data_IF_021860082563
#
_entry.id   IF_021860082563
#
_cell.length_a   1.000
_cell.length_b   1.000
_cell.length_c   1.000
_cell.angle_alpha   90.00
_cell.angle_beta   90.00
_cell.angle_gamma   90.00
#
_symmetry.space_group_name_H-M   'P 1'
#
loop_
_entity.id
_entity.type
_entity.pdbx_description
1 polymer ?
#
# COMPACT_ATOMS: atom_id res chain seq x y z
N UNK A 1 -8.79 -3.19 -7.60
CA UNK A 1 -9.29 -2.64 -6.19
C UNK A 1 -10.63 -3.66 -5.69
N UNK A 2 -10.67 -3.82 -4.31
CA UNK A 2 -11.96 -4.20 -4.24
C UNK A 2 -12.93 -3.29 -4.21
N UNK A 3 -14.11 -3.17 -4.37
CA UNK A 3 -15.13 -3.18 -4.38
C UNK A 3 -16.38 -3.23 -3.54
N UNK A 4 -16.27 -2.11 -2.41
CA UNK A 4 -16.43 -2.20 -0.98
C UNK A 4 -17.76 -1.00 -0.67
N UNK A 5 -18.89 -1.02 -0.73
CA UNK A 5 -20.00 -0.88 -0.74
C UNK A 5 -19.71 0.22 0.25
N UNK A 6 -20.27 1.40 -0.06
CA UNK A 6 -20.11 2.65 1.18
C UNK A 6 -20.68 2.58 2.26
N UNK A 7 -22.01 1.90 2.46
CA UNK A 7 -22.18 1.31 3.75
C UNK A 7 -21.67 0.36 4.68
N UNK A 8 -20.40 -0.54 3.94
CA UNK A 8 -19.86 -1.47 5.16
C UNK A 8 -18.48 -0.54 4.85
N UNK A 9 -18.38 0.53 4.73
CA UNK A 9 -16.56 1.60 4.99
C UNK A 9 -17.24 2.00 6.22
N UNK A 10 -16.23 1.81 6.73
CA UNK A 10 -15.62 2.23 8.19
C UNK A 10 -14.53 3.37 8.48
N UNK A 11 -14.77 4.42 9.67
CA UNK A 11 -13.67 5.21 10.06
C UNK A 11 -12.19 4.28 9.80
N UNK A 12 -12.47 3.26 10.35
CA UNK A 12 -11.12 2.40 11.07
C UNK A 12 -11.04 1.27 10.28
N UNK A 13 -11.33 1.50 8.87
CA UNK A 13 -11.27 0.56 7.70
C UNK A 13 -11.36 -0.97 7.71
N UNK A 14 -12.12 -1.63 9.30
CA UNK A 14 -11.91 -3.20 9.85
C UNK A 14 -11.72 -3.86 8.98
N UNK A 15 -12.75 -3.89 7.90
CA UNK A 15 -13.09 -4.93 6.65
C UNK A 15 -11.27 -5.58 6.11
N UNK A 16 -10.60 -4.50 6.04
CA UNK A 16 -9.44 -4.67 5.33
C UNK A 16 -8.58 -5.91 5.97
N UNK A 17 -8.86 -6.09 7.58
CA UNK A 17 -8.41 -7.39 7.99
C UNK A 17 -9.46 -8.68 8.38
N UNK A 18 -10.42 -8.28 7.83
CA UNK A 18 -11.41 -9.55 7.25
C UNK A 18 -10.96 -10.49 7.07
N UNK A 19 -10.88 -11.93 7.64
CA UNK A 19 -10.03 -13.48 6.85
C UNK A 19 -10.69 -13.89 5.68
N UNK A 20 -12.51 -13.36 5.75
CA UNK A 20 -13.51 -13.76 5.00
C UNK A 20 -13.75 -12.65 4.07
N UNK A 21 -13.15 -11.46 4.00
CA UNK A 21 -13.31 -10.33 3.00
C UNK A 21 -12.91 -10.67 1.68
N UNK A 22 -13.43 -9.81 1.02
CA UNK A 22 -13.41 -9.98 -0.37
C UNK A 22 -11.66 -10.52 -1.12
N UNK A 23 -10.64 -9.66 -0.91
CA UNK A 23 -9.52 -9.70 -0.94
C UNK A 23 -9.15 -11.59 -0.73
N UNK A 24 -9.24 -11.84 0.64
CA UNK A 24 -8.44 -13.04 0.95
C UNK A 24 -9.48 -14.08 0.84
N UNK A 25 -10.63 -14.03 0.37
CA UNK A 25 -11.50 -15.25 -0.83
C UNK A 25 -11.00 -15.20 -1.92
N UNK A 26 -10.71 -14.35 -2.73
CA UNK A 26 -10.62 -14.42 -4.17
C UNK A 26 -9.13 -14.48 -4.20
N UNK A 27 -8.36 -14.13 -3.33
CA UNK A 27 -6.73 -15.04 -3.43
C UNK A 27 -7.03 -16.84 -3.35
N UNK A 28 -7.57 -17.53 -2.25
CA UNK A 28 -8.08 -18.02 -1.92
C UNK A 28 -8.27 -18.95 -3.16
N UNK A 29 -9.72 -18.57 -3.70
CA UNK A 29 -10.38 -19.03 -4.90
C UNK A 29 -8.99 -18.82 -6.10
N UNK A 30 -8.44 -18.18 -6.04
CA UNK A 30 -6.98 -18.30 -7.22
C UNK A 30 -6.02 -19.00 -6.99
N UNK A 31 -5.72 -19.40 -5.78
CA UNK A 31 -5.14 -20.05 -5.51
C UNK A 31 -5.32 -21.57 -5.61
N UNK A 32 -6.56 -21.91 -5.38
CA UNK A 32 -7.21 -23.27 -5.32
C UNK A 32 -7.18 -23.60 -6.81
N UNK A 33 -7.42 -22.79 -7.84
CA UNK A 33 -7.71 -22.61 -9.47
C UNK A 33 -6.67 -23.01 -10.43
N UNK A 34 -5.48 -22.59 -9.79
CA UNK A 34 -4.22 -21.73 -10.49
C UNK A 34 -2.86 -21.96 -9.37
N UNK A 35 -2.71 -23.42 -8.94
CA UNK A 35 -1.76 -23.49 -7.51
C UNK A 35 -0.10 -21.82 -8.01
N UNK A 36 -0.11 -22.56 -8.88
CA UNK A 36 1.39 -21.93 -9.55
C UNK A 36 1.01 -20.32 -9.85
N UNK A 37 0.04 -19.84 -9.73
CA UNK A 37 0.05 -18.52 -10.45
C UNK A 37 0.37 -17.80 -8.81
N UNK A 38 1.57 -16.68 -9.02
CA UNK A 38 1.61 -15.39 -8.16
C UNK A 38 0.90 -14.36 -7.93
N UNK A 39 0.75 -14.14 -7.09
CA UNK A 39 -0.74 -13.67 -6.31
C UNK A 39 -0.13 -12.05 -5.57
N UNK A 40 -0.33 -10.99 -6.51
CA UNK A 40 0.15 -9.42 -5.35
C UNK A 40 -0.86 -8.94 -4.83
N UNK A 41 -1.12 -8.67 -3.97
CA UNK A 41 -1.84 -7.69 -3.14
C UNK A 41 -1.80 -6.37 -2.98
N UNK A 42 -2.33 -5.31 -2.84
CA UNK A 42 -2.05 -4.43 -1.86
C UNK A 42 -2.60 -4.13 -0.42
N UNK A 43 -1.20 -3.83 0.52
CA UNK A 43 -2.08 -3.37 1.69
C UNK A 43 -2.33 -2.13 1.60
N UNK A 44 -3.79 -1.81 1.79
CA UNK A 44 -4.12 -0.19 1.48
C UNK A 44 -4.98 -0.46 2.20
N UNK A 45 -5.93 1.00 2.75
CA UNK A 45 -7.10 1.26 4.05
C UNK A 45 -7.51 1.86 3.25
N UNK A 46 -7.68 2.63 2.62
CA UNK A 46 -8.11 4.15 1.47
C UNK A 46 -9.55 3.24 0.89
N UNK A 47 -9.53 1.58 0.09
CA UNK A 47 -10.61 1.06 -0.41
C UNK A 47 -12.08 0.82 1.30
N UNK A 48 -11.31 0.78 2.19
CA UNK A 48 -11.85 0.40 3.33
C UNK A 48 -12.46 1.53 4.06
N UNK A 49 -11.72 2.52 4.38
CA UNK A 49 -12.13 3.71 5.36
C UNK A 49 -12.88 4.83 4.79
N UNK A 50 -14.44 4.89 5.54
CA UNK A 50 -15.05 6.14 4.91
C UNK A 50 -14.61 7.24 4.19
N UNK A 51 -13.60 7.76 4.92
CA UNK A 51 -13.18 9.33 4.53
C UNK A 51 -11.82 9.28 3.75
N UNK A 52 -11.52 7.96 3.20
CA UNK A 52 -10.60 7.46 1.85
C UNK A 52 -9.50 8.08 2.20
N UNK A 53 -8.72 7.79 3.06
CA UNK A 53 -7.56 8.05 4.22
C UNK A 53 -6.69 6.86 3.96
N UNK A 54 -5.37 6.60 3.22
CA UNK A 54 -4.78 5.49 3.69
C UNK A 54 -4.70 5.01 5.15
N UNK A 55 -5.17 5.91 6.40
CA UNK A 55 -4.64 5.33 7.80
C UNK A 55 -5.53 5.91 8.56
N UNK A 56 -5.34 5.64 10.08
CA UNK A 56 -6.42 6.58 10.76
C UNK A 56 -6.38 7.86 10.56
N UNK A 57 -7.52 8.50 11.07
CA UNK A 57 -7.39 10.10 11.45
C UNK A 57 -7.96 10.15 12.67
N UNK A 58 -7.49 11.79 13.02
CA UNK A 58 -7.73 11.99 13.72
C UNK A 58 -9.25 13.25 13.84
N UNK A 59 -9.59 13.78 14.92
CA UNK A 59 -10.59 14.92 14.53
C UNK A 59 -10.44 15.94 13.90
N UNK A 60 -9.15 16.75 13.33
CA UNK A 60 -8.66 16.69 12.56
C UNK A 60 -8.63 16.73 11.10
N UNK A 61 -8.94 15.24 10.88
CA UNK A 61 -8.41 14.72 9.30
C UNK A 61 -7.09 14.05 9.34
N UNK A 62 -6.42 14.54 10.35
CA UNK A 62 -4.59 14.22 10.01
C UNK A 62 -4.21 12.80 10.34
N UNK A 63 -3.85 12.19 9.09
CA UNK A 63 -3.57 10.71 9.50
C UNK A 63 -2.72 10.39 10.59
N UNK A 64 -2.53 9.13 11.26
CA UNK A 64 -1.94 9.26 12.61
C UNK A 64 -1.07 7.44 11.69
N UNK A 65 0.19 8.01 11.99
CA UNK A 65 0.74 7.02 11.39
C UNK A 65 1.30 5.74 12.47
N UNK A 66 1.69 5.84 13.45
CA UNK A 66 1.79 5.02 14.61
C UNK A 66 0.53 3.81 14.80
N UNK A 67 -0.53 4.74 14.97
CA UNK A 67 -2.17 3.76 15.28
C UNK A 67 -2.45 3.38 13.75
N UNK A 68 -1.65 3.43 12.55
CA UNK A 68 -2.21 2.59 11.39
C UNK A 68 -0.98 1.78 10.99
N UNK A 69 0.08 1.37 11.96
CA UNK A 69 0.86 0.68 11.66
C UNK A 69 0.28 -0.96 12.10
N UNK A 70 -0.41 -0.85 13.21
CA UNK A 70 -1.30 -2.31 13.87
C UNK A 70 -1.99 -3.28 12.69
N UNK A 71 -2.73 -1.97 11.71
CA UNK A 71 -4.08 -2.29 10.64
C UNK A 71 -3.27 -2.96 9.62
N UNK A 72 -2.08 -1.88 9.19
CA UNK A 72 -1.82 -2.59 7.86
C UNK A 72 -0.82 -3.65 7.89
N UNK A 73 -0.37 -3.85 9.34
CA UNK A 73 0.36 -5.46 9.77
C UNK A 73 -0.95 -6.89 9.50
N UNK A 74 -1.84 -5.90 10.24
CA UNK A 74 -2.97 -7.24 10.22
C UNK A 74 -3.64 -7.43 9.11
N UNK A 75 -3.84 -6.46 8.24
CA UNK A 75 -4.27 -6.94 6.82
C UNK A 75 -2.99 -7.32 6.09
N UNK A 76 -1.63 -7.52 6.03
CA UNK A 76 -1.14 -8.19 5.75
C UNK A 76 -0.78 -9.82 5.84
N UNK A 77 -1.06 -9.77 7.46
CA UNK A 77 -0.97 -11.10 7.99
C UNK A 77 -1.83 -11.92 7.41
N UNK A 78 -3.55 -11.21 7.38
CA UNK A 78 -4.87 -12.07 6.78
C UNK A 78 -4.21 -12.38 5.08
N UNK A 79 -4.06 -11.27 4.63
CA UNK A 79 -3.19 -11.86 3.09
C UNK A 79 -2.74 -12.92 2.71
N UNK A 80 -1.43 -12.93 3.70
CA UNK A 80 -0.31 -13.70 3.63
C UNK A 80 -1.41 -15.50 3.91
N UNK A 81 -1.65 -15.12 5.10
CA UNK A 81 -2.87 -16.31 5.57
C UNK A 81 -3.62 -17.12 4.13
N UNK A 82 -4.15 -15.83 3.38
CA UNK A 82 -4.65 -16.21 2.23
C UNK A 82 -3.90 -17.10 1.13
N UNK A 83 -2.91 -16.80 1.22
CA UNK A 83 -2.02 -17.19 -0.02
C UNK A 83 -0.87 -16.67 -0.67
N UNK A 84 -1.33 -15.19 -0.68
CA UNK A 84 -0.39 -14.59 -1.37
C UNK A 84 1.12 -14.66 -1.48
N UNK A 85 1.90 -14.21 -2.94
CA UNK A 85 2.83 -14.47 -3.12
C UNK A 85 3.78 -13.39 -2.45
N UNK A 86 3.21 -12.26 -2.56
CA UNK A 86 3.66 -10.91 -2.20
C UNK A 86 2.51 -9.74 -2.09
N UNK A 87 3.41 -9.05 -0.66
CA UNK A 87 2.36 -7.75 -0.54
C UNK A 87 2.91 -6.74 -0.92
N UNK A 88 1.62 -5.63 -1.38
CA UNK A 88 2.64 -4.43 -1.69
C UNK A 88 1.58 -3.27 -1.01
N UNK A 89 2.47 -2.71 0.20
CA UNK A 89 2.23 -1.48 0.87
C UNK A 89 1.92 -0.42 0.53
N UNK A 90 0.93 0.31 -0.22
CA UNK A 90 0.82 1.33 -0.90
C UNK A 90 0.27 3.05 0.10
N UNK A 91 0.61 2.64 1.24
CA UNK A 91 -0.17 3.66 2.45
C UNK A 91 1.00 4.46 2.80
N UNK A 92 2.21 4.52 2.45
CA UNK A 92 3.52 5.98 2.74
C UNK A 92 3.70 5.82 4.03
N UNK A 93 3.11 5.20 5.33
CA UNK A 93 3.33 5.27 6.93
C UNK A 93 5.17 4.84 7.09
N UNK A 94 5.47 5.43 7.65
CA UNK A 94 6.92 5.82 8.07
C UNK A 94 7.25 4.04 9.38
N UNK A 95 8.16 3.29 8.42
CA UNK A 95 7.83 2.15 9.36
C UNK A 95 7.43 0.92 9.24
N UNK A 96 6.29 1.11 8.15
CA UNK A 96 5.57 -0.04 7.82
C UNK A 96 6.03 -1.25 7.42
N UNK A 97 6.71 -1.20 6.40
CA UNK A 97 7.78 -2.17 5.79
C UNK A 97 8.22 -2.97 7.08
N UNK A 98 9.08 -2.42 7.65
CA UNK A 98 9.38 -3.30 9.05
C UNK A 98 8.73 -4.17 10.04
N UNK A 99 7.56 -3.23 9.92
CA UNK A 99 6.08 -3.96 10.89
C UNK A 99 6.07 -5.17 9.94
N UNK A 100 5.82 -5.13 8.95
CA UNK A 100 5.00 -5.67 7.68
C UNK A 100 5.97 -7.64 7.92
N UNK A 101 7.20 -7.25 7.80
CA UNK A 101 8.08 -8.16 7.59
C UNK A 101 8.39 -8.49 8.72
N UNK A 102 8.67 -8.05 9.72
CA UNK A 102 8.49 -8.98 11.33
C UNK A 102 7.53 -9.72 11.50
N UNK A 103 6.45 -9.51 11.14
CA UNK A 103 4.94 -9.88 11.67
C UNK A 103 4.94 -11.09 10.37
N UNK A 104 5.51 -11.09 9.41
CA UNK A 104 5.26 -12.40 8.23
C UNK A 104 6.78 -13.36 8.62
N UNK A 105 7.69 -12.58 9.07
CA UNK A 105 8.53 -13.84 9.98
C UNK A 105 7.96 -14.70 10.95
N UNK A 106 7.69 -14.02 11.51
CA UNK A 106 7.07 -14.44 13.26
C UNK A 106 6.23 -15.64 13.03
N UNK A 107 5.31 -15.33 11.94
CA UNK A 107 3.95 -15.73 11.40
C UNK A 107 4.61 -17.31 10.55
N UNK A 108 5.46 -17.37 10.10
CA UNK A 108 6.11 -18.33 9.15
C UNK A 108 5.88 -18.13 7.90
N UNK A 109 5.29 -16.61 7.53
CA UNK A 109 5.11 -16.56 6.27
C UNK A 109 6.48 -16.42 5.24
N UNK A 110 8.21 -16.69 5.80
CA UNK A 110 9.30 -16.29 5.16
C UNK A 110 9.55 -16.08 3.97
N UNK A 111 8.50 -16.56 3.13
CA UNK A 111 8.52 -16.52 1.06
C UNK A 111 7.65 -15.73 0.47
N UNK A 112 7.07 -14.80 1.78
CA UNK A 112 5.92 -14.12 1.33
C UNK A 112 7.05 -12.88 0.90
N UNK A 113 6.84 -11.93 -0.15
CA UNK A 113 7.62 -11.15 -0.85
C UNK A 113 7.02 -9.26 -0.27
N UNK A 114 7.80 -8.66 -0.32
CA UNK A 114 7.46 -7.07 0.11
C UNK A 114 7.58 -6.20 -1.30
N UNK A 115 6.65 -5.86 -1.80
CA UNK A 115 6.81 -4.66 -2.89
C UNK A 115 6.37 -3.55 -2.10
N UNK A 116 7.38 -2.31 -1.72
CA UNK A 116 7.00 -1.53 -1.04
C UNK A 116 6.92 -0.13 -2.05
N UNK A 117 5.51 0.49 -2.27
CA UNK A 117 5.43 1.79 -2.19
C UNK A 117 6.18 2.51 -2.31
N UNK A 118 7.03 2.70 -2.71
CA UNK A 118 8.57 3.64 -1.68
C UNK A 118 8.42 5.33 -2.05
N UNK A 119 8.17 5.40 -3.72
CA UNK A 119 8.03 6.52 -4.02
C UNK A 119 6.96 7.08 -4.38
N UNK A 120 5.75 7.27 -3.57
CA UNK A 120 4.60 7.68 -4.01
C UNK A 120 4.06 9.18 -3.72
N UNK A 121 3.97 10.21 -5.23
CA UNK A 121 3.95 11.39 -5.19
C UNK A 121 2.51 12.01 -4.75
N UNK A 122 2.21 13.23 -4.02
CA UNK A 122 1.10 13.69 -4.21
C UNK A 122 0.62 14.21 -5.72
N UNK A 123 0.67 14.04 -6.29
CA UNK A 123 0.57 14.00 -7.57
C UNK A 123 -0.88 15.10 -8.12
N UNK A 124 -0.63 15.85 -9.10
CA UNK A 124 -2.06 16.00 -10.02
C UNK A 124 -2.62 14.90 -10.64
N UNK A 125 -1.68 14.26 -11.15
CA UNK A 125 -2.05 13.18 -12.36
C UNK A 125 -3.28 11.89 -11.78
N UNK A 126 -3.11 12.20 -10.62
CA UNK A 126 -4.18 10.66 -9.43
C UNK A 126 -6.00 11.41 -9.87
N UNK A 127 -6.06 12.61 -10.65
CA UNK A 127 -7.65 12.91 -10.99
C UNK A 127 -8.08 12.06 -11.71
N UNK A 128 -7.63 11.37 -13.24
CA UNK A 128 -8.56 10.23 -13.70
C UNK A 128 -8.21 9.08 -12.63
N UNK A 129 -7.49 8.97 -12.08
CA UNK A 129 -7.34 7.37 -11.63
C UNK A 129 -8.44 7.42 -10.37
N UNK A 130 -8.20 8.59 -9.30
CA UNK A 130 -9.98 8.58 -8.49
C UNK A 130 -11.22 8.47 -9.23
N UNK A 131 -11.48 8.89 -10.21
CA UNK A 131 -12.66 9.38 -10.99
C UNK A 131 -13.04 7.82 -11.53
N UNK A 132 -12.02 6.68 -12.06
CA UNK A 132 -12.00 5.87 -12.42
C UNK A 132 -12.90 4.67 -11.25
N UNK A 133 -11.64 4.64 -9.88
CA UNK A 133 -11.91 3.83 -9.16
C UNK A 133 -13.11 4.64 -7.90
N UNK A 134 -13.41 5.63 -8.21
CA UNK A 134 -14.75 6.06 -7.22
C UNK A 134 -14.02 6.61 -6.54
N UNK A 135 -12.87 6.87 -5.86
CA UNK A 135 -12.52 7.19 -4.54
C UNK A 135 -12.33 8.77 -4.27
N UNK A 136 -12.97 9.73 -5.21
CA UNK A 136 -12.71 10.94 -5.33
C UNK A 136 -13.89 11.32 -4.62
N UNK A 137 -15.17 11.04 -4.33
CA UNK A 137 -16.13 10.80 -3.42
C UNK A 137 -15.82 10.85 -2.24
N UNK A 138 -15.10 9.82 -1.82
CA UNK A 138 -14.65 9.63 -0.48
C UNK A 138 -13.87 10.62 0.40
N UNK A 139 -13.12 10.78 -0.47
CA UNK A 139 -12.28 11.93 -0.20
C UNK A 139 -12.35 13.09 0.28
N UNK A 140 -13.62 13.71 -0.47
CA UNK A 140 -13.76 14.82 -0.41
C UNK A 140 -12.93 16.25 -0.86
N UNK A 141 -12.85 16.57 0.56
CA UNK A 141 -12.10 18.21 0.49
C UNK A 141 -10.55 18.01 0.94
N UNK A 142 -10.32 16.97 1.47
CA UNK A 142 -9.16 16.21 2.25
C UNK A 142 -8.21 15.91 1.35
N UNK A 143 -6.95 16.09 1.36
CA UNK A 143 -5.25 15.79 1.17
C UNK A 143 -4.85 14.65 1.13
N UNK A 144 -4.37 13.93 0.75
CA UNK A 144 -3.07 13.22 1.19
C UNK A 144 -1.57 13.34 0.80
N UNK A 145 -1.71 14.91 0.88
CA UNK A 145 -0.01 16.04 0.61
C UNK A 145 0.61 15.53 2.33
N UNK A 146 -0.33 15.48 3.50
CA UNK A 146 0.78 14.81 4.74
C UNK A 146 1.42 13.98 4.60
N UNK A 147 1.17 12.96 3.82
CA UNK A 147 2.25 11.14 3.66
C UNK A 147 2.34 11.55 2.64
N UNK A 148 1.63 11.98 1.39
CA UNK A 148 2.41 11.42 0.25
C UNK A 148 3.30 12.68 0.01
N UNK A 149 4.73 12.07 -1.31
CA UNK A 149 5.48 12.95 -1.33
C UNK A 149 5.52 13.92 -2.29
N UNK A 150 6.72 15.11 -2.02
CA UNK A 150 5.94 16.60 -2.73
C UNK A 150 6.92 16.27 -4.08
N UNK A 151 6.19 16.39 -5.07
CA UNK A 151 6.46 16.70 -6.69
C UNK A 151 7.46 17.23 -6.85
N UNK A 152 8.05 18.21 -5.95
CA UNK A 152 8.87 19.05 -6.37
C UNK A 152 10.74 18.59 -5.52
N UNK A 153 10.32 17.55 -4.77
CA UNK A 153 11.72 16.77 -4.23
C UNK A 153 12.00 15.67 -4.78
N UNK A 154 12.88 15.60 -5.40
CA UNK A 154 13.06 14.42 -6.25
C UNK A 154 14.04 13.85 -5.43
N UNK A 155 14.98 14.23 -4.48
CA UNK A 155 16.05 13.03 -3.43
C UNK A 155 15.03 12.41 -2.03
N UNK A 156 13.69 13.00 -2.00
CA UNK A 156 13.21 12.34 -1.02
C UNK A 156 12.99 10.90 -1.26
N UNK A 157 12.88 10.74 -2.81
CA UNK A 157 12.51 8.95 -3.18
C UNK A 157 13.58 8.53 -3.17
N UNK A 158 15.13 9.38 -3.05
CA UNK A 158 16.22 8.07 -2.58
C UNK A 158 16.12 7.51 -1.22
N UNK A 159 15.93 8.83 -0.47
CA UNK A 159 15.55 8.50 1.05
C UNK A 159 14.45 7.27 1.48
N UNK A 160 13.48 7.59 1.17
CA UNK A 160 12.58 6.53 1.22
C UNK A 160 12.55 5.27 0.62
N UNK A 161 13.12 5.33 -0.58
CA UNK A 161 13.08 4.06 -1.06
C UNK A 161 14.62 3.54 0.20
N UNK A 162 15.56 3.94 0.09
CA UNK A 162 16.31 3.33 1.03
C UNK A 162 16.31 2.92 2.48
N UNK A 163 15.48 3.51 2.97
CA UNK A 163 14.47 3.08 4.52
C UNK A 163 13.45 1.93 4.48
N UNK A 164 13.11 1.65 3.05
CA UNK A 164 11.88 0.76 2.82
C UNK A 164 12.91 -0.62 1.98
N UNK A 165 13.84 -0.31 2.07
CA UNK A 165 15.01 -1.38 2.16
C UNK A 165 15.72 -2.10 2.86
N UNK A 166 15.98 -0.70 4.13
CA UNK A 166 16.54 -1.22 4.90
C UNK A 166 15.21 -2.14 6.00
N UNK A 167 14.13 -1.80 6.09
CA UNK A 167 13.46 -2.17 6.95
C UNK A 167 12.81 -3.51 6.35
N UNK A 168 13.13 -3.95 5.14
CA UNK A 168 13.01 -5.66 4.13
C UNK A 168 12.19 -5.73 3.44
N UNK A 169 12.21 -4.43 2.58
CA UNK A 169 11.41 -4.41 1.27
C UNK A 169 12.30 -5.35 -0.05
N UNK A 170 11.41 -6.15 -0.41
CA UNK A 170 12.32 -6.87 -1.83
C UNK A 170 12.38 -6.25 -3.06
N UNK A 171 11.59 -5.39 -3.44
CA UNK A 171 11.47 -4.64 -4.43
C UNK A 171 10.72 -3.38 -4.15
N UNK A 172 10.66 -2.62 -4.82
CA UNK A 172 9.92 -0.96 -4.86
C UNK A 172 9.47 -0.24 -6.02
N UNK A 173 8.47 0.62 -5.60
CA UNK A 173 7.40 0.83 -6.70
C UNK A 173 7.68 2.39 -6.74
N UNK A 174 7.51 3.05 -7.91
CA UNK A 174 7.52 4.50 -8.24
C UNK A 174 6.35 4.62 -8.53
N UNK A 175 4.92 5.76 -8.29
CA UNK A 175 4.19 5.98 -8.10
C UNK A 175 3.59 7.45 -8.00
N UNK A 176 2.88 7.90 -9.42
CA UNK A 176 2.71 7.70 -10.58
C UNK A 176 3.72 7.34 -11.56
N UNK A 177 3.87 6.80 -12.31
CA UNK A 177 5.47 6.62 -13.22
C UNK A 177 5.59 7.52 -13.89
N UNK A 178 4.40 7.54 -15.56
CA UNK A 178 4.83 8.21 -16.42
C UNK A 178 5.41 9.69 -15.97
N UNK A 179 4.98 10.48 -14.92
CA UNK A 179 5.42 11.74 -14.65
C UNK A 179 6.73 11.97 -14.41
N UNK A 180 7.56 10.34 -13.50
CA UNK A 180 8.12 10.57 -12.79
C UNK A 180 9.47 9.57 -13.30
N UNK A 181 9.34 9.07 -14.67
CA UNK A 181 10.50 8.50 -15.16
C UNK A 181 11.75 8.38 -14.64
N UNK A 182 12.33 9.57 -14.43
CA UNK A 182 13.24 10.58 -14.49
C UNK A 182 13.49 9.66 -12.35
N UNK A 183 12.67 9.68 -11.67
CA UNK A 183 13.12 9.06 -10.52
C UNK A 183 12.99 7.72 -10.65
N UNK A 184 12.18 6.84 -11.58
CA UNK A 184 12.32 5.20 -11.75
C UNK A 184 13.93 5.28 -11.93
N UNK A 185 14.28 5.74 -12.90
CA UNK A 185 15.82 6.06 -13.65
C UNK A 185 17.02 6.26 -12.45
N UNK A 186 16.89 7.18 -11.33
CA UNK A 186 17.42 7.45 -10.25
C UNK A 186 17.32 6.13 -9.21
N UNK A 187 16.28 5.75 -9.14
CA UNK A 187 16.10 4.66 -8.08
C UNK A 187 16.67 3.60 -8.33
N UNK A 188 16.40 2.89 -9.93
CA UNK A 188 17.24 1.92 -10.58
C UNK A 188 18.94 1.70 -10.55
N UNK A 189 19.27 3.25 -10.85
CA UNK A 189 20.55 3.12 -10.95
C UNK A 189 21.24 3.23 -9.45
N UNK A 190 20.89 3.66 -8.38
CA UNK A 190 21.32 3.95 -7.09
C UNK A 190 21.11 2.56 -6.29
N UNK A 191 19.65 1.74 -6.56
CA UNK A 191 19.51 0.74 -5.59
C UNK A 191 19.95 -0.66 -5.90
N UNK A 192 20.08 -1.04 -7.33
CA UNK A 192 19.65 -2.02 -8.41
C UNK A 192 18.70 -3.13 -8.09
N UNK A 193 17.76 -2.53 -6.99
CA UNK A 193 16.70 -3.59 -6.93
C UNK A 193 15.45 -3.65 -8.10
N UNK A 194 14.76 -4.94 -7.79
CA UNK A 194 13.15 -4.75 -8.99
C UNK A 194 13.04 -3.35 -8.58
N UNK A 195 12.43 -3.04 -9.36
CA UNK A 195 11.71 -1.51 -10.02
C UNK A 195 10.94 -1.30 -10.75
N UNK A 196 9.47 -1.54 -9.78
CA UNK A 196 7.98 -1.26 -10.64
C UNK A 196 7.63 0.30 -10.81
N UNK A 197 7.25 0.27 -11.36
CA UNK A 197 6.11 1.64 -12.02
C UNK A 197 4.45 1.32 -12.37
N UNK A 198 3.77 2.27 -11.80
CA UNK A 198 2.56 2.31 -11.41
C UNK A 198 1.99 3.67 -12.97
#
# INVERSE_FOLDING_TARGET
>A
FPAIASNLKTPDGRLATDPEGLVPRTVRALKARFPELGVMTDVALDPYTSHGQDGLIDESGYVLNDETLPLLRQQALVQAQAGVDIVAPSDMMDGRIGVIRRALEESGFIHTQIMAYSAKYASAWYGPFRDAVGSAANLGKSSKKTYQMNPGNSDEALHEVALDLHEGADMVMVKPGLPYLDIVRRVKDTFKVPTFVY
#
